data_IF_841982980063
#
_entry.id   IF_841982980063
#
_cell.length_a   1.000
_cell.length_b   1.000
_cell.length_c   1.000
_cell.angle_alpha   90.00
_cell.angle_beta   90.00
_cell.angle_gamma   90.00
#
_symmetry.space_group_name_H-M   'P 1'
#
loop_
_entity.id
_entity.type
_entity.pdbx_description
1 polymer ?
#
# COMPACT_ATOMS: atom_id res chain seq x y z
N UNK A 1 -34.06 -12.25 -7.73
CA UNK A 1 -33.59 -11.52 -8.52
C UNK A 1 -32.10 -10.87 -8.13
N UNK A 2 -31.10 -11.14 -7.88
CA UNK A 2 -30.06 -10.46 -6.85
C UNK A 2 -29.36 -9.59 -8.03
N UNK A 3 -29.08 -8.49 -8.16
CA UNK A 3 -28.36 -7.03 -9.13
C UNK A 3 -27.13 -7.70 -9.45
N UNK A 4 -26.75 -7.77 -10.46
CA UNK A 4 -25.77 -8.17 -11.16
C UNK A 4 -24.45 -6.63 -11.54
N UNK A 5 -25.43 -5.59 -10.83
CA UNK A 5 -24.23 -4.04 -10.92
C UNK A 5 -23.55 -3.86 -9.97
N UNK A 6 -22.56 -4.15 -9.61
CA UNK A 6 -21.69 -3.64 -8.91
C UNK A 6 -20.32 -4.25 -9.30
N UNK A 7 -19.90 -4.28 -10.50
CA UNK A 7 -18.55 -3.64 -11.48
C UNK A 7 -18.43 -2.48 -10.99
N UNK A 8 -17.25 -2.50 -9.85
CA UNK A 8 -16.99 -0.92 -9.93
C UNK A 8 -15.77 -0.98 -10.85
N UNK A 9 -16.39 0.11 -12.00
CA UNK A 9 -16.13 0.54 -12.55
C UNK A 9 -14.00 1.21 -11.87
N UNK A 10 -12.83 0.36 -12.22
CA UNK A 10 -11.71 0.63 -12.02
C UNK A 10 -11.63 1.68 -13.07
N UNK A 11 -11.72 3.12 -12.94
CA UNK A 11 -11.02 3.97 -14.36
C UNK A 11 -9.36 3.14 -14.43
N UNK A 12 -9.42 2.36 -15.23
CA UNK A 12 -7.98 2.04 -15.43
C UNK A 12 -7.30 2.65 -16.05
N UNK A 13 -7.56 4.12 -16.17
CA UNK A 13 -6.53 5.02 -16.79
C UNK A 13 -5.55 5.55 -15.98
N UNK A 14 -5.96 5.57 -14.35
CA UNK A 14 -4.93 6.02 -13.70
C UNK A 14 -2.91 5.19 -13.32
N UNK A 15 -3.58 4.11 -14.13
CA UNK A 15 -2.53 3.03 -14.00
C UNK A 15 -1.44 3.49 -15.45
N UNK A 16 -0.79 4.89 -15.46
CA UNK A 16 0.56 4.74 -16.43
C UNK A 16 1.06 3.51 -16.41
N UNK A 17 1.26 2.92 -17.61
CA UNK A 17 1.93 1.58 -18.11
C UNK A 17 3.36 2.49 -18.49
N UNK A 18 4.16 2.85 -17.13
CA UNK A 18 4.91 3.04 -17.08
C UNK A 18 6.20 1.70 -16.77
N UNK A 19 6.80 1.90 -18.53
CA UNK A 19 8.11 1.41 -19.20
C UNK A 19 8.67 -0.07 -17.64
N UNK A 20 8.52 -0.72 -18.69
CA UNK A 20 9.55 -2.36 -18.44
C UNK A 20 10.18 -2.02 -18.70
N UNK A 21 10.89 -1.55 -18.98
CA UNK A 21 12.22 -0.92 -19.80
C UNK A 21 13.58 -0.11 -18.52
N UNK A 22 12.93 0.09 -17.68
CA UNK A 22 13.36 1.03 -16.19
C UNK A 22 14.00 -0.30 -15.45
N UNK A 23 13.37 -1.60 -15.47
CA UNK A 23 14.11 -2.60 -14.76
C UNK A 23 15.29 -3.34 -15.29
N UNK A 24 15.46 -2.86 -16.30
CA UNK A 24 17.00 -3.30 -17.30
C UNK A 24 18.50 -3.01 -16.66
N UNK A 25 18.63 -1.57 -15.76
CA UNK A 25 19.61 -1.44 -15.93
C UNK A 25 20.44 -1.22 -15.00
N UNK A 26 19.50 -1.80 -13.53
CA UNK A 26 20.08 -2.79 -11.99
C UNK A 26 20.46 -3.99 -12.27
N UNK A 27 21.92 -4.53 -12.69
CA UNK A 27 22.22 -5.38 -12.24
C UNK A 27 22.04 -5.96 -10.86
N UNK A 28 20.93 -6.78 -10.53
CA UNK A 28 20.75 -7.29 -8.71
C UNK A 28 21.51 -8.54 -8.92
N UNK A 29 22.54 -8.80 -8.22
CA UNK A 29 22.73 -10.21 -8.01
C UNK A 29 22.44 -10.54 -6.36
N UNK A 30 22.04 -11.99 -6.69
CA UNK A 30 21.20 -13.14 -6.26
C UNK A 30 22.01 -14.04 -5.82
N UNK A 31 22.02 -14.83 -5.04
CA UNK A 31 21.90 -16.33 -4.57
C UNK A 31 20.98 -16.59 -4.47
N UNK A 32 20.65 -18.27 -4.72
CA UNK A 32 19.07 -18.53 -4.53
C UNK A 32 19.96 -20.12 -4.21
N UNK A 33 19.01 -20.42 -3.21
CA UNK A 33 19.17 -22.20 -2.65
C UNK A 33 17.90 -22.66 -2.64
N UNK A 34 17.67 -24.04 -2.84
CA UNK A 34 16.55 -25.01 -3.00
C UNK A 34 16.64 -25.63 -1.88
N UNK A 35 15.70 -25.47 -0.88
CA UNK A 35 15.94 -26.30 0.55
C UNK A 35 14.36 -26.74 0.73
N UNK A 36 14.27 -28.46 0.94
CA UNK A 36 12.83 -28.80 1.53
C UNK A 36 12.68 -28.85 3.09
N UNK A 37 11.19 -28.22 2.97
CA UNK A 37 10.60 -28.25 4.33
C UNK A 37 9.28 -28.90 3.97
N UNK A 38 9.39 -29.55 5.23
CA UNK A 38 7.80 -30.80 5.62
C UNK A 38 7.09 -29.59 5.96
N UNK A 39 5.79 -30.19 5.50
CA UNK A 39 4.27 -29.26 6.06
C UNK A 39 4.63 -29.06 7.53
N UNK A 40 5.11 -29.95 8.70
CA UNK A 40 5.18 -29.39 10.34
C UNK A 40 6.52 -28.92 10.27
N UNK A 41 7.61 -28.94 9.80
CA UNK A 41 8.43 -27.76 9.94
C UNK A 41 8.10 -26.02 9.82
N UNK A 42 7.58 -26.38 8.37
CA UNK A 42 6.49 -24.82 7.88
C UNK A 42 6.11 -24.51 8.97
N UNK A 43 4.66 -25.09 9.52
CA UNK A 43 4.28 -25.07 10.58
C UNK A 43 5.16 -24.98 11.40
N UNK A 44 5.52 -25.31 12.29
CA UNK A 44 6.43 -25.01 13.59
C UNK A 44 7.45 -23.34 13.47
N UNK A 45 8.05 -23.34 12.24
CA UNK A 45 8.74 -22.15 11.96
C UNK A 45 7.52 -21.01 11.66
N UNK A 46 6.50 -21.07 11.46
CA UNK A 46 5.56 -19.97 11.29
C UNK A 46 4.71 -19.54 12.86
N UNK A 47 5.28 -20.81 13.79
CA UNK A 47 4.71 -20.58 15.48
C UNK A 47 5.39 -20.46 16.12
N UNK A 48 6.94 -20.46 15.55
CA UNK A 48 7.94 -19.82 16.49
C UNK A 48 8.53 -18.38 16.16
N UNK A 49 7.87 -17.85 14.67
CA UNK A 49 8.30 -16.72 14.86
C UNK A 49 9.72 -16.58 13.68
N UNK A 50 10.19 -17.58 13.16
CA UNK A 50 10.82 -17.69 12.05
C UNK A 50 11.11 -17.49 10.84
N UNK A 51 9.42 -17.89 10.20
CA UNK A 51 8.77 -17.00 9.01
C UNK A 51 7.99 -15.64 9.74
N UNK A 52 8.70 -14.70 9.36
CA UNK A 52 7.96 -13.57 9.27
C UNK A 52 7.40 -13.37 8.05
N UNK A 53 5.91 -13.17 8.80
CA UNK A 53 5.08 -12.69 7.80
C UNK A 53 4.82 -11.09 7.34
N UNK A 54 4.75 -10.81 6.18
CA UNK A 54 4.82 -9.31 6.05
C UNK A 54 3.21 -8.50 6.72
N UNK A 55 2.98 -7.77 7.08
CA UNK A 55 1.76 -7.10 6.83
C UNK A 55 0.97 -7.00 5.98
N UNK A 56 0.98 -6.73 5.12
CA UNK A 56 0.49 -6.65 3.77
C UNK A 56 -0.09 -8.11 3.60
N UNK A 57 0.80 -9.14 3.58
CA UNK A 57 -0.09 -10.76 3.29
C UNK A 57 -0.71 -11.08 4.16
N UNK A 58 -0.80 -10.72 5.38
CA UNK A 58 -1.99 -11.37 6.53
C UNK A 58 -2.90 -11.15 6.48
N UNK A 59 -3.40 -10.67 5.51
CA UNK A 59 -5.52 -10.69 5.15
C UNK A 59 -5.17 -12.66 4.09
N UNK A 60 -5.46 -13.18 4.79
CA UNK A 60 -5.61 -14.87 4.38
C UNK A 60 -6.92 -15.07 3.38
N UNK A 61 -6.82 -14.92 2.25
CA UNK A 61 -7.72 -14.72 0.61
C UNK A 61 -8.38 -15.75 0.64
N UNK A 62 -7.69 -16.80 1.07
CA UNK A 62 -8.10 -18.24 0.09
C UNK A 62 -9.61 -18.26 1.13
N UNK A 63 -10.63 -18.98 0.32
CA UNK A 63 -11.90 -18.92 0.73
C UNK A 63 -11.58 -20.70 1.14
N UNK A 64 -12.78 -21.67 1.76
CA UNK A 64 -12.71 -22.70 2.10
C UNK A 64 -12.27 -23.72 1.28
N UNK A 65 -13.06 -23.06 0.46
CA UNK A 65 -12.60 -24.03 -1.20
C UNK A 65 -11.53 -24.49 -2.25
N UNK A 66 -10.87 -23.10 -1.97
CA UNK A 66 -9.46 -22.63 -2.25
C UNK A 66 -8.78 -24.11 -1.31
N UNK A 67 -8.94 -23.57 -0.11
CA UNK A 67 -8.27 -24.09 1.36
C UNK A 67 -8.00 -25.54 1.02
N UNK A 68 -9.39 -26.26 1.14
CA UNK A 68 -9.78 -27.46 0.86
C UNK A 68 -8.98 -28.00 -0.39
N UNK A 69 -8.87 -27.55 -1.77
CA UNK A 69 -8.35 -27.79 -3.08
C UNK A 69 -7.01 -27.96 -2.55
N UNK A 70 -6.24 -27.17 -1.81
CA UNK A 70 -4.83 -27.27 -1.06
C UNK A 70 -4.41 -28.97 -0.61
N UNK A 71 -5.50 -29.06 0.59
CA UNK A 71 -5.56 -29.88 1.45
C UNK A 71 -5.90 -31.31 0.73
N UNK A 72 -6.69 -31.39 -0.49
CA UNK A 72 -7.16 -32.41 -1.07
C UNK A 72 -5.42 -33.04 -1.96
N UNK A 73 -4.76 -31.73 -2.55
CA UNK A 73 -3.48 -31.90 -3.27
C UNK A 73 -2.70 -32.53 -2.41
N UNK A 74 -2.86 -32.30 -0.96
CA UNK A 74 -1.47 -32.84 -0.21
C UNK A 74 -2.07 -34.46 0.16
N UNK A 75 -3.05 -34.87 0.17
CA UNK A 75 -3.56 -36.17 0.77
C UNK A 75 -3.18 -36.99 -0.66
N UNK A 76 -3.93 -36.31 -2.16
CA UNK A 76 -3.56 -37.50 -3.07
C UNK A 76 -1.86 -37.46 -3.22
N UNK A 77 -1.13 -36.57 -2.59
CA UNK A 77 0.05 -36.01 -2.77
C UNK A 77 0.84 -36.24 -4.51
N UNK A 78 0.10 -34.88 -4.53
CA UNK A 78 0.44 -34.33 -5.84
C UNK A 78 1.83 -33.25 -5.64
N UNK A 79 2.19 -33.20 -6.60
CA UNK A 79 3.13 -31.97 -6.46
C UNK A 79 3.04 -30.43 -5.59
N UNK A 80 3.68 -29.78 -5.02
CA UNK A 80 2.81 -28.58 -4.60
C UNK A 80 3.67 -27.44 -5.36
N UNK A 81 3.48 -26.56 -5.60
CA UNK A 81 4.06 -25.34 -6.08
C UNK A 81 5.27 -24.71 -5.01
N UNK A 82 6.35 -24.12 -5.34
CA UNK A 82 7.17 -24.04 -4.37
C UNK A 82 6.84 -22.72 -3.73
N UNK A 83 7.94 -23.09 -2.83
CA UNK A 83 7.67 -21.38 -1.40
C UNK A 83 9.00 -20.63 -1.76
N UNK A 84 8.81 -19.40 -1.74
CA UNK A 84 9.67 -18.63 -1.66
C UNK A 84 9.72 -17.94 -0.58
N UNK A 85 11.34 -17.97 -0.18
CA UNK A 85 11.52 -16.91 0.88
C UNK A 85 12.40 -16.10 0.90
N UNK A 86 12.64 -14.82 1.54
CA UNK A 86 13.93 -14.22 1.25
C UNK A 86 14.54 -13.93 2.65
N UNK A 87 16.09 -14.42 2.84
CA UNK A 87 16.54 -14.69 4.00
C UNK A 87 16.87 -12.83 4.94
N UNK A 88 16.70 -12.91 6.02
CA UNK A 88 16.37 -11.84 6.75
C UNK A 88 18.05 -11.63 7.90
N UNK A 89 18.32 -10.26 8.40
CA UNK A 89 18.99 -9.97 9.57
C UNK A 89 18.41 -11.18 10.99
N UNK A 90 19.41 -11.98 10.92
CA UNK A 90 19.10 -12.88 12.56
C UNK A 90 18.47 -14.30 11.81
N UNK A 91 18.77 -14.73 11.28
CA UNK A 91 18.58 -15.98 10.40
C UNK A 91 17.08 -16.45 10.68
N UNK A 92 16.48 -15.65 9.97
CA UNK A 92 15.07 -15.46 10.02
C UNK A 92 14.39 -15.33 8.06
N UNK A 93 13.26 -16.00 7.90
CA UNK A 93 12.78 -15.98 6.45
C UNK A 93 11.64 -14.94 6.61
N UNK A 94 11.70 -14.16 5.84
CA UNK A 94 10.21 -13.42 5.01
C UNK A 94 9.86 -14.05 4.40
N UNK A 95 8.26 -14.41 4.39
CA UNK A 95 7.57 -15.21 3.51
C UNK A 95 7.48 -14.44 2.03
N UNK A 96 8.18 -14.63 0.84
CA UNK A 96 7.67 -13.65 -0.17
C UNK A 96 6.76 -14.28 -1.32
N UNK A 97 6.61 -16.10 -1.22
CA UNK A 97 5.47 -16.61 -1.37
C UNK A 97 4.92 -17.48 -0.66
N UNK A 98 3.77 -18.31 -0.82
CA UNK A 98 3.54 -19.32 0.04
C UNK A 98 2.80 -19.23 1.24
N UNK A 99 2.15 -18.03 1.64
CA UNK A 99 1.83 -17.94 2.65
C UNK A 99 0.63 -18.31 2.99
N UNK A 100 -0.33 -18.58 2.23
CA UNK A 100 -1.93 -18.91 1.58
C UNK A 100 -1.48 -20.89 2.17
N UNK A 101 -0.64 -21.37 1.80
CA UNK A 101 -0.53 -23.00 1.04
C UNK A 101 -0.12 -23.13 3.00
N UNK A 102 0.89 -22.06 3.85
CA UNK A 102 1.63 -22.96 5.03
C UNK A 102 0.17 -22.68 6.25
N UNK A 103 -0.40 -21.44 6.23
CA UNK A 103 -1.26 -21.46 7.23
C UNK A 103 -2.58 -22.09 7.05
N UNK A 104 -2.52 -22.09 5.66
CA UNK A 104 -4.15 -23.34 5.67
C UNK A 104 -3.56 -24.61 6.07
N UNK A 105 -2.14 -25.38 5.39
CA UNK A 105 -1.88 -26.45 6.07
C UNK A 105 -1.97 -26.72 7.77
N UNK A 106 -1.25 -25.41 8.62
CA UNK A 106 -1.37 -25.31 9.85
C UNK A 106 -2.65 -24.98 10.64
N UNK A 107 -3.53 -24.40 9.61
CA UNK A 107 -4.94 -24.25 10.57
C UNK A 107 -5.58 -25.46 10.25
N UNK A 108 -5.53 -26.04 9.21
CA UNK A 108 -6.17 -27.76 8.72
C UNK A 108 -5.88 -28.31 9.84
N UNK A 109 -4.14 -28.96 9.98
CA UNK A 109 -3.60 -29.37 11.24
C UNK A 109 -4.01 -28.89 13.01
N UNK A 110 -4.27 -27.91 13.14
CA UNK A 110 -4.74 -27.23 14.22
C UNK A 110 -6.10 -27.55 14.36
N UNK A 111 -7.21 -28.03 13.39
CA UNK A 111 -8.41 -28.20 13.43
C UNK A 111 -9.50 -26.99 13.12
N UNK A 112 -8.89 -26.33 12.71
CA UNK A 112 -9.80 -24.68 12.85
C UNK A 112 -11.03 -24.97 11.38
N UNK A 113 -10.91 -25.64 10.58
CA UNK A 113 -11.62 -25.95 9.58
C UNK A 113 -12.05 -28.06 8.97
N UNK A 114 -13.10 -27.89 8.68
CA UNK A 114 -13.30 -28.83 7.71
C UNK A 114 -13.20 -28.61 6.71
N UNK A 115 -13.03 -29.62 5.60
CA UNK A 115 -13.26 -29.53 3.83
C UNK A 115 -14.22 -29.52 3.53
N UNK A 116 -14.55 -28.55 2.33
CA UNK A 116 -15.88 -28.32 1.22
C UNK A 116 -16.48 -29.57 1.48
N UNK A 117 -17.74 -29.03 1.01
CA UNK A 117 -18.80 -30.56 1.02
C UNK A 117 -19.08 -30.28 -0.43
N UNK A 118 -18.48 -29.03 -1.31
CA UNK A 118 -18.24 -29.43 -3.37
C UNK A 118 -18.28 -30.32 -3.73
N UNK A 119 -18.90 -31.19 -4.74
CA UNK A 119 -18.73 -32.26 -5.20
C UNK A 119 -17.33 -32.33 -5.57
N UNK A 120 -16.58 -31.55 -6.42
CA UNK A 120 -15.20 -31.11 -7.19
C UNK A 120 -14.29 -31.48 -5.90
N UNK A 121 -14.57 -31.55 -4.68
CA UNK A 121 -13.56 -32.50 -3.88
C UNK A 121 -13.90 -33.43 -3.63
N UNK A 122 -12.80 -34.57 -3.77
CA UNK A 122 -13.04 -35.82 -3.52
C UNK A 122 -13.84 -36.56 -2.23
N UNK A 123 -14.94 -37.75 -2.41
CA UNK A 123 -15.58 -37.45 -1.90
C UNK A 123 -15.12 -38.35 -0.73
N UNK A 124 -13.89 -39.10 -0.28
CA UNK A 124 -13.38 -39.22 0.76
C UNK A 124 -13.22 -38.49 1.41
N UNK A 125 -12.99 -37.73 1.43
CA UNK A 125 -12.32 -35.98 2.42
C UNK A 125 -13.83 -34.97 2.39
N UNK A 126 -14.70 -34.96 1.94
CA UNK A 126 -15.03 -34.46 1.95
C UNK A 126 -15.90 -34.25 3.70
N UNK A 127 -16.24 -32.75 3.88
CA UNK A 127 -16.65 -32.26 5.35
C UNK A 127 -15.96 -33.09 6.46
N UNK A 128 -14.73 -33.54 6.24
CA UNK A 128 -13.65 -34.16 7.29
C UNK A 128 -13.18 -33.07 7.38
N UNK A 129 -12.73 -32.81 9.26
CA UNK A 129 -11.39 -32.46 9.46
C UNK A 129 -10.42 -33.18 10.14
N UNK A 130 -9.21 -32.62 10.10
CA UNK A 130 -7.78 -33.37 10.51
C UNK A 130 -7.75 -34.70 11.75
N UNK A 131 -9.02 -33.98 12.62
CA UNK A 131 -9.19 -35.35 13.79
C UNK A 131 -10.00 -36.28 12.99
N UNK A 132 -10.32 -36.47 11.63
CA UNK A 132 -11.31 -37.55 10.97
C UNK A 132 -10.45 -38.08 10.39
N UNK A 133 -9.26 -37.49 9.73
CA UNK A 133 -8.44 -38.90 8.91
C UNK A 133 -8.01 -39.59 9.77
N UNK A 134 -7.51 -40.75 8.85
CA UNK A 134 -6.33 -41.94 9.18
C UNK A 134 -5.26 -41.35 9.49
N UNK A 135 -4.45 -42.32 10.92
CA UNK A 135 -3.12 -42.21 10.51
C UNK A 135 -2.14 -42.15 9.94
N UNK A 136 -2.14 -42.74 8.77
CA UNK A 136 -2.01 -42.37 7.27
C UNK A 136 -2.02 -41.32 7.00
N UNK A 137 -3.27 -40.55 6.62
CA UNK A 137 -3.12 -39.17 5.84
C UNK A 137 -3.09 -38.17 6.55
N UNK A 138 -2.91 -38.35 8.06
CA UNK A 138 -2.55 -37.44 9.19
C UNK A 138 -0.99 -37.26 8.53
N UNK A 139 -0.38 -38.55 8.94
CA UNK A 139 1.39 -38.69 8.41
C UNK A 139 1.62 -38.02 7.19
N UNK A 140 1.20 -38.32 6.25
CA UNK A 140 0.50 -37.62 4.45
C UNK A 140 1.33 -36.66 4.49
N UNK A 141 -0.12 -35.63 5.05
CA UNK A 141 0.02 -33.99 5.24
C UNK A 141 1.09 -33.74 5.61
N UNK A 142 1.21 -34.46 7.33
CA UNK A 142 2.35 -33.89 7.76
C UNK A 142 4.10 -33.95 7.59
N UNK A 143 4.25 -34.64 6.39
CA UNK A 143 5.47 -35.16 6.00
C UNK A 143 5.73 -35.21 4.55
N UNK A 144 4.44 -34.29 4.14
CA UNK A 144 4.54 -33.74 2.51
C UNK A 144 6.02 -32.72 2.70
N UNK A 145 6.66 -32.83 1.89
CA UNK A 145 8.39 -31.84 1.65
C UNK A 145 7.70 -31.14 0.59
N UNK A 146 8.20 -29.65 0.73
CA UNK A 146 7.30 -28.46 -0.01
C UNK A 146 8.79 -27.88 -0.53
N UNK A 147 9.27 -27.99 -1.90
CA UNK A 147 10.58 -27.38 -2.11
C UNK A 147 10.32 -25.97 -1.59
N UNK A 148 11.29 -25.27 -1.15
CA UNK A 148 11.48 -24.11 -1.26
C UNK A 148 13.10 -23.67 -1.13
N UNK A 149 12.55 -22.20 -2.05
CA UNK A 149 13.73 -21.27 -2.50
C UNK A 149 13.80 -20.20 -1.58
N UNK A 150 15.18 -20.42 -0.72
CA UNK A 150 15.96 -19.16 -0.40
C UNK A 150 16.47 -18.78 -1.06
N UNK A 151 15.89 -16.82 -1.15
CA UNK A 151 16.87 -15.98 -1.92
C UNK A 151 17.75 -15.13 -0.78
N UNK A 152 18.43 -14.81 -1.64
CA UNK A 152 19.34 -14.09 -0.60
C UNK A 152 20.11 -12.91 -1.61
N UNK A 153 19.76 -11.98 -1.05
CA UNK A 153 20.30 -10.48 -1.95
C UNK A 153 21.95 -10.52 -1.56
N UNK A 154 22.52 -10.36 -2.95
CA UNK A 154 24.10 -10.44 -2.90
C UNK A 154 24.43 -8.84 -2.80
N UNK A 155 23.92 -7.98 -3.80
CA UNK A 155 24.42 -6.77 -3.81
C UNK A 155 23.27 -6.23 -4.60
N UNK A 156 22.83 -4.63 -4.05
CA UNK A 156 23.21 -3.70 -3.03
C UNK A 156 23.14 -4.73 -1.46
N UNK A 157 24.00 -5.13 -0.47
CA UNK A 157 23.83 -5.38 0.49
C UNK A 157 22.49 -4.29 1.61
N UNK A 158 22.28 -3.46 0.90
CA UNK A 158 22.07 -2.40 1.79
C UNK A 158 20.50 -1.98 1.22
N UNK A 159 19.91 -2.00 0.16
CA UNK A 159 19.18 -1.74 -0.65
C UNK A 159 17.92 -3.03 -0.69
N UNK A 160 16.82 -2.81 -0.11
CA UNK A 160 15.76 -3.95 -0.82
C UNK A 160 15.09 -3.78 -2.07
N UNK A 161 15.51 -3.08 -3.00
CA UNK A 161 14.84 -2.92 -3.99
C UNK A 161 14.63 -4.05 -4.85
N UNK A 162 16.51 -4.91 -4.81
CA UNK A 162 15.75 -5.89 -5.40
C UNK A 162 14.81 -7.48 -5.42
N UNK A 163 14.45 -7.27 -3.52
CA UNK A 163 13.49 -8.03 -3.41
C UNK A 163 12.13 -7.69 -3.66
N UNK A 164 11.77 -6.30 -3.85
CA UNK A 164 11.03 -5.85 -4.66
C UNK A 164 10.82 -6.30 -6.11
N UNK A 165 11.40 -5.85 -6.95
CA UNK A 165 11.37 -6.73 -8.28
C UNK A 165 11.12 -7.77 -8.52
N UNK A 166 11.65 -8.60 -7.48
CA UNK A 166 11.41 -10.18 -7.07
C UNK A 166 9.97 -10.62 -6.69
N UNK A 167 9.45 -10.02 -6.20
CA UNK A 167 7.99 -9.86 -5.41
C UNK A 167 6.96 -9.85 -6.61
N UNK A 168 7.64 -8.87 -7.35
CA UNK A 168 6.69 -8.04 -8.91
C UNK A 168 6.84 -9.39 -9.62
N UNK A 169 7.66 -10.26 -9.37
CA UNK A 169 7.86 -11.10 -10.92
C UNK A 169 7.93 -12.63 -10.11
N UNK A 170 7.57 -13.15 -9.29
CA UNK A 170 7.27 -14.13 -8.25
C UNK A 170 5.39 -13.91 -8.01
N UNK A 171 4.74 -12.81 -8.01
CA UNK A 171 3.77 -13.30 -8.17
C UNK A 171 2.19 -12.37 -9.12
N UNK A 172 3.08 -12.19 -10.45
CA UNK A 172 2.49 -12.22 -11.50
C UNK A 172 1.48 -13.51 -11.91
N UNK A 173 1.86 -14.61 -11.06
CA UNK A 173 0.79 -15.92 -11.12
C UNK A 173 -0.44 -15.39 -9.77
N UNK A 174 -0.32 -14.85 -9.10
CA UNK A 174 -1.43 -14.65 -8.03
C UNK A 174 -1.91 -13.22 -8.36
N UNK A 175 -2.40 -12.86 -6.96
CA UNK A 175 -3.41 -11.41 -6.93
C UNK A 175 -1.90 -10.33 -6.74
N UNK A 176 -1.63 -9.83 -7.82
CA UNK A 176 -0.61 -9.04 -7.75
C UNK A 176 -0.63 -7.51 -6.47
N UNK A 177 0.62 -8.04 -6.02
CA UNK A 177 0.69 -6.86 -5.02
C UNK A 177 0.75 -5.49 -5.41
N UNK A 178 -0.14 -4.10 -5.13
CA UNK A 178 0.90 -3.54 -5.39
C UNK A 178 2.45 -2.54 -4.55
N UNK A 179 2.32 -1.10 -5.52
CA UNK A 179 3.56 -0.96 -4.76
C UNK A 179 3.69 -0.82 -3.26
N UNK A 180 2.77 -0.27 -3.10
CA UNK A 180 3.00 0.26 -1.49
C UNK A 180 2.62 -0.96 -0.50
N UNK A 181 1.94 -2.19 -0.65
CA UNK A 181 2.06 -3.26 -0.12
C UNK A 181 3.22 -3.63 -0.11
N UNK A 182 4.19 -3.42 -1.37
CA UNK A 182 5.31 -4.09 -1.17
C UNK A 182 6.94 -3.63 -0.28
N UNK A 183 6.24 -2.05 -0.06
CA UNK A 183 7.18 -0.84 0.71
C UNK A 183 6.81 -1.14 1.99
N UNK A 184 5.49 -1.71 2.14
CA UNK A 184 5.17 -2.05 3.55
C UNK A 184 5.99 -3.25 4.31
N UNK A 185 6.46 -4.50 3.41
CA UNK A 185 6.92 -5.30 3.85
C UNK A 185 8.45 -5.18 4.27
N UNK A 186 9.00 -4.39 3.04
CA UNK A 186 10.34 -4.28 2.91
C UNK A 186 10.57 -3.07 3.64
N UNK A 187 9.94 -2.25 4.30
CA UNK A 187 10.31 -1.01 5.22
C UNK A 187 9.72 -1.07 5.98
N UNK A 188 9.84 -2.38 6.63
CA UNK A 188 8.57 -2.29 8.04
C UNK A 188 9.31 -2.27 8.82
N UNK A 189 8.83 -1.06 9.90
CA UNK A 189 9.50 -0.50 11.11
C UNK A 189 8.43 0.60 12.14
N UNK A 190 9.16 1.73 12.64
CA UNK A 190 8.22 2.27 13.19
C UNK A 190 7.69 3.63 12.03
N UNK A 191 8.25 3.98 11.10
CA UNK A 191 7.76 4.69 10.04
C UNK A 191 6.42 4.22 9.61
N UNK A 192 6.52 2.80 9.23
CA UNK A 192 5.44 2.46 7.84
C UNK A 192 4.41 2.29 9.05
N UNK A 193 4.54 1.61 10.32
CA UNK A 193 4.11 2.01 11.79
C UNK A 193 2.97 3.29 11.92
N UNK A 194 3.87 4.35 11.68
CA UNK A 194 3.24 5.87 11.46
C UNK A 194 2.22 6.26 10.44
N UNK A 195 2.33 5.59 9.17
CA UNK A 195 1.58 5.61 8.28
C UNK A 195 0.44 4.86 8.55
N UNK A 196 0.33 3.64 9.01
CA UNK A 196 -1.18 3.03 9.25
C UNK A 196 -1.52 3.50 10.37
N UNK A 197 -0.86 4.81 11.43
CA UNK A 197 -1.78 4.90 12.25
C UNK A 197 -2.65 6.22 12.19
N UNK A 198 -1.80 7.14 10.93
CA UNK A 198 -2.54 7.99 10.25
C UNK A 198 -3.53 7.38 9.74
N UNK A 199 -3.23 6.42 8.50
CA UNK A 199 -4.65 6.11 7.87
C UNK A 199 -5.63 5.15 9.04
N UNK A 200 -5.64 5.43 10.05
CA UNK A 200 -6.65 4.86 10.94
C UNK A 200 -7.25 6.00 11.42
N UNK A 201 -6.89 7.19 11.54
CA UNK A 201 -7.36 8.38 12.32
C UNK A 201 -8.81 8.80 11.08
N UNK A 202 -9.63 8.92 12.51
CA UNK A 202 -11.09 9.34 11.68
C UNK A 202 -11.34 10.43 10.97
N UNK A 203 -10.18 11.61 11.14
CA UNK A 203 -9.92 12.68 10.13
C UNK A 203 -9.65 12.40 8.24
N UNK A 204 -8.59 11.01 8.49
CA UNK A 204 -8.37 10.83 7.54
C UNK A 204 -8.80 10.02 6.61
N UNK A 205 -9.87 9.52 7.50
CA UNK A 205 -10.66 8.58 7.02
C UNK A 205 -12.08 9.28 6.48
N UNK A 206 -12.79 10.55 6.93
CA UNK A 206 -13.48 11.25 6.43
C UNK A 206 -13.30 11.81 5.02
N UNK A 207 -11.97 12.29 5.14
CA UNK A 207 -11.26 13.08 3.77
C UNK A 207 -10.85 12.39 2.78
N UNK A 208 -10.71 10.50 2.80
CA UNK A 208 -9.78 10.22 2.18
C UNK A 208 -10.75 9.27 1.34
N UNK A 209 -11.89 10.15 0.45
CA UNK A 209 -12.52 9.10 -0.29
C UNK A 209 -13.90 8.43 0.41
N UNK A 210 -14.45 9.52 1.93
CA UNK A 210 -15.38 9.28 2.67
C UNK A 210 -15.64 7.78 3.13
N UNK A 211 -14.20 7.11 3.18
CA UNK A 211 -14.26 5.39 3.84
C UNK A 211 -14.25 5.33 5.11
N UNK A 212 -15.30 4.87 5.51
CA UNK A 212 -15.24 4.62 7.03
C UNK A 212 -14.49 2.76 7.36
N UNK A 213 -14.14 2.92 6.45
CA UNK A 213 -12.90 1.57 6.43
C UNK A 213 -11.53 1.97 5.56
N UNK A 214 -10.77 1.07 6.56
CA UNK A 214 -9.40 1.02 6.17
C UNK A 214 -9.16 -0.06 4.40
N UNK A 215 -8.55 0.75 3.67
CA UNK A 215 -7.53 0.32 2.14
C UNK A 215 -7.82 -1.20 2.72
N UNK A 216 -7.79 -1.79 2.31
CA UNK A 216 -7.17 -2.91 2.05
C UNK A 216 -5.56 -2.97 1.58
N UNK A 217 -5.30 -2.64 0.50
CA UNK A 217 -4.51 -2.19 -0.78
C UNK A 217 -3.48 -1.25 -0.23
N UNK A 218 -3.74 -0.52 0.87
CA UNK A 218 -3.03 0.72 1.01
C UNK A 218 -2.81 1.61 0.44
N UNK A 219 -3.92 1.91 -0.16
CA UNK A 219 -3.92 3.29 -1.48
C UNK A 219 -3.66 4.37 -0.90
N UNK A 220 -4.27 4.36 0.40
CA UNK A 220 -4.58 5.32 1.22
C UNK A 220 -3.02 5.75 1.85
N UNK A 221 -2.31 4.87 2.61
CA UNK A 221 -1.04 4.77 3.06
C UNK A 221 -0.11 5.50 2.08
N UNK A 222 -0.40 5.14 0.54
CA UNK A 222 0.85 5.77 -0.15
C UNK A 222 0.67 6.95 -0.50
N UNK A 223 -0.96 7.61 -0.34
CA UNK A 223 -0.83 9.17 -0.28
C UNK A 223 -0.87 9.61 0.68
N UNK A 224 -0.46 8.97 1.95
CA UNK A 224 0.08 9.79 3.06
C UNK A 224 1.67 9.96 3.02
N UNK A 225 2.30 8.97 2.48
CA UNK A 225 4.19 8.77 2.05
C UNK A 225 4.32 9.53 1.28
N UNK A 226 3.00 9.82 0.25
CA UNK A 226 3.59 11.28 -0.74
C UNK A 226 4.01 12.63 -0.43
N UNK A 227 2.83 12.49 0.95
CA UNK A 227 3.13 14.36 1.74
C UNK A 227 4.74 14.10 2.12
N UNK A 228 5.31 12.64 2.88
CA UNK A 228 6.54 13.02 3.64
C UNK A 228 7.67 12.96 2.40
N UNK A 229 7.46 11.89 1.36
CA UNK A 229 8.48 12.02 0.23
C UNK A 229 8.61 13.32 -0.67
N UNK A 230 7.10 13.64 -0.98
CA UNK A 230 7.39 14.48 -2.15
C UNK A 230 8.16 16.21 -1.01
N UNK A 231 8.18 16.19 0.26
CA UNK A 231 8.11 17.62 0.75
C UNK A 231 9.39 18.52 0.58
N UNK A 232 10.18 17.61 0.84
CA UNK A 232 11.31 17.80 0.34
C UNK A 232 11.85 19.05 -1.31
N UNK A 233 11.10 17.95 -1.90
CA UNK A 233 10.94 18.28 -4.05
C UNK A 233 10.22 19.77 -3.78
N UNK A 234 9.14 19.77 -3.13
CA UNK A 234 8.08 20.77 -3.20
C UNK A 234 8.34 22.00 -2.13
N UNK A 235 8.69 21.97 -1.59
CA UNK A 235 9.42 22.96 -0.68
C UNK A 235 10.53 23.63 -0.62
N UNK A 236 11.36 22.57 -0.43
CA UNK A 236 12.87 23.26 -0.38
C UNK A 236 13.45 23.23 -2.15
N UNK A 237 12.81 22.91 -3.41
CA UNK A 237 13.02 23.06 -4.28
C UNK A 237 14.63 22.61 -4.40
N UNK A 238 15.34 21.87 -4.06
CA UNK A 238 16.61 22.14 -4.17
C UNK A 238 17.13 21.88 -6.12
N UNK A 239 18.40 22.44 -6.07
CA UNK A 239 18.57 22.55 -7.27
C UNK A 239 18.93 21.01 -8.20
N UNK A 240 18.94 21.03 -9.18
CA UNK A 240 19.06 19.76 -9.86
C UNK A 240 18.33 18.56 -10.02
N UNK A 241 17.14 18.66 -9.73
CA UNK A 241 15.91 17.72 -9.72
C UNK A 241 15.92 17.69 -11.10
N UNK A 242 15.57 16.67 -11.43
CA UNK A 242 14.67 16.14 -12.89
C UNK A 242 13.72 16.72 -13.22
N UNK A 243 13.52 17.17 -14.72
CA UNK A 243 12.07 17.58 -15.23
C UNK A 243 10.91 16.81 -14.70
N UNK A 244 11.10 15.08 -14.98
CA UNK A 244 10.30 13.65 -14.86
C UNK A 244 10.97 13.48 -13.66
N UNK A 245 9.60 13.65 -11.94
CA UNK A 245 10.00 12.93 -10.51
C UNK A 245 9.61 11.58 -10.99
N UNK A 246 10.58 10.47 -10.61
CA UNK A 246 9.81 8.98 -10.54
C UNK A 246 9.66 9.27 -8.90
N UNK A 247 8.21 8.77 -9.08
CA UNK A 247 7.43 8.74 -7.76
C UNK A 247 7.77 7.16 -7.27
N UNK A 248 8.27 6.39 -7.73
CA UNK A 248 8.67 4.87 -7.04
C UNK A 248 9.45 5.20 -6.18
N UNK A 249 10.76 5.95 -6.91
CA UNK A 249 12.13 5.89 -6.62
C UNK A 249 12.10 7.23 -5.11
N UNK A 250 11.09 8.13 -5.03
CA UNK A 250 11.02 9.03 -4.20
C UNK A 250 10.36 8.16 -2.72
N UNK A 251 9.26 7.54 -3.08
CA UNK A 251 8.38 7.22 -1.86
C UNK A 251 9.45 5.93 -1.23
N UNK A 252 10.11 5.02 -2.34
CA UNK A 252 10.90 3.92 -1.51
C UNK A 252 12.22 4.68 -0.82
N UNK A 253 12.72 5.64 -1.34
CA UNK A 253 14.25 6.67 -0.21
C UNK A 253 13.38 7.06 0.84
N UNK A 254 12.12 7.48 0.50
CA UNK A 254 11.31 8.01 1.59
C UNK A 254 11.17 7.16 2.94
N UNK A 255 10.52 6.23 2.63
CA UNK A 255 10.47 4.66 3.35
C UNK A 255 12.11 4.40 3.80
N UNK A 256 13.00 4.42 2.92
CA UNK A 256 14.01 3.62 3.26
C UNK A 256 15.10 4.90 4.45
N UNK A 257 15.00 6.03 4.40
CA UNK A 257 15.01 7.06 5.34
C UNK A 257 15.15 6.93 6.82
N UNK A 258 13.67 6.81 6.79
CA UNK A 258 12.50 7.07 7.86
C UNK A 258 12.47 5.38 8.42
N UNK A 259 13.02 4.44 8.27
CA UNK A 259 12.58 3.18 8.65
C UNK A 259 12.51 2.99 9.79
N UNK A 260 13.85 3.49 10.95
CA UNK A 260 14.08 3.47 11.85
C UNK A 260 13.91 4.72 12.42
N UNK A 261 12.06 5.83 12.30
CA UNK A 261 12.39 7.21 12.68
C UNK A 261 12.36 7.11 14.30
N UNK A 262 13.28 7.97 14.74
CA UNK A 262 12.78 7.80 16.45
C UNK A 262 11.46 8.33 17.36
N UNK A 263 11.14 7.64 18.18
CA UNK A 263 9.69 7.85 18.91
C UNK A 263 9.25 9.49 18.81
N UNK A 264 10.41 10.75 18.88
CA UNK A 264 10.08 11.87 19.01
C UNK A 264 9.91 12.41 17.88
N UNK A 265 10.70 12.27 16.86
CA UNK A 265 10.13 12.67 15.33
C UNK A 265 9.31 11.90 14.71
N UNK A 266 8.70 10.40 15.24
CA UNK A 266 7.47 9.89 14.87
C UNK A 266 6.34 10.54 15.50
N UNK A 267 6.21 11.32 16.46
CA UNK A 267 5.28 12.01 17.46
C UNK A 267 4.85 13.35 16.40
N UNK A 268 6.59 13.80 16.01
CA UNK A 268 5.97 15.58 15.15
C UNK A 268 5.48 15.17 14.06
N UNK A 269 6.02 13.88 13.42
CA UNK A 269 5.50 13.77 12.00
C UNK A 269 3.80 13.54 12.32
N UNK A 270 3.80 13.14 12.75
CA UNK A 270 2.03 12.56 13.13
C UNK A 270 1.05 14.18 13.44
N UNK A 271 1.83 14.53 14.30
CA UNK A 271 1.19 15.63 14.92
C UNK A 271 0.78 16.79 13.69
N UNK A 272 2.32 17.29 13.03
CA UNK A 272 2.34 18.02 11.87
C UNK A 272 1.60 17.84 10.42
N UNK A 273 1.34 16.37 10.68
CA UNK A 273 0.19 16.06 9.74
C UNK A 273 -1.18 16.11 9.84
N UNK A 274 -2.01 15.51 11.12
CA UNK A 274 -2.68 15.62 11.44
C UNK A 274 -3.33 17.34 11.69
N UNK A 275 -2.72 17.92 12.30
CA UNK A 275 -2.83 19.51 12.28
C UNK A 275 -3.11 20.02 11.20
N UNK A 276 -2.27 19.91 9.61
CA UNK A 276 -2.66 20.31 8.54
C UNK A 276 -3.98 19.61 8.14
N UNK A 277 -4.28 18.48 8.23
CA UNK A 277 -5.67 17.97 8.30
C UNK A 277 -7.08 18.69 8.88
N UNK A 278 -6.76 18.43 10.02
CA UNK A 278 -7.50 19.47 10.59
C UNK A 278 -7.84 21.01 9.93
N UNK A 279 -6.98 21.50 9.82
CA UNK A 279 -6.78 22.86 9.45
C UNK A 279 -7.72 22.63 8.10
N UNK A 280 -6.77 21.60 6.68
CA UNK A 280 -7.67 21.87 5.88
C UNK A 280 -9.42 20.89 6.04
N UNK A 281 -9.59 20.39 7.02
CA UNK A 281 -11.09 19.74 6.88
C UNK A 281 -11.88 20.83 7.88
N UNK A 282 -11.52 21.95 8.64
CA UNK A 282 -12.12 23.05 9.23
C UNK A 282 -12.33 23.64 8.08
N UNK A 283 -11.44 23.86 7.06
CA UNK A 283 -11.70 25.07 5.87
C UNK A 283 -13.30 24.80 4.75
N UNK A 284 -12.35 23.82 4.13
CA UNK A 284 -13.17 22.67 2.77
C UNK A 284 -13.62 21.48 2.81
N UNK A 285 -14.06 21.10 4.09
CA UNK A 285 -14.72 20.16 4.94
C UNK A 285 -14.21 18.63 3.90
N UNK A 286 -15.06 17.61 4.44
CA UNK A 286 -14.51 16.55 3.80
C UNK A 286 -14.35 16.13 2.19
N UNK A 287 -14.67 16.76 1.39
CA UNK A 287 -14.06 17.15 0.18
C UNK A 287 -12.91 18.21 -0.34
N UNK A 288 -12.44 18.22 0.51
CA UNK A 288 -11.36 19.16 0.39
C UNK A 288 -10.34 18.42 -0.54
N UNK A 289 -10.01 17.53 -0.65
CA UNK A 289 -8.91 16.92 -1.96
C UNK A 289 -9.30 16.61 -3.04
N UNK A 290 -10.86 16.70 -3.41
CA UNK A 290 -11.71 16.35 -4.91
C UNK A 290 -11.23 17.36 -5.43
N UNK A 291 -10.96 17.03 -6.89
CA UNK A 291 -11.33 18.06 -8.60
C UNK A 291 -12.85 18.07 -8.35
N UNK A 292 -12.91 19.51 -8.56
CA UNK A 292 -14.28 20.42 -9.14
C UNK A 292 -14.04 20.13 -10.67
N UNK A 293 -15.37 20.00 -10.78
CA UNK A 293 -15.87 20.27 -12.74
C UNK A 293 -17.23 21.31 -12.57
N UNK A 294 -16.97 22.49 -13.40
CA UNK A 294 -17.98 23.34 -13.94
C UNK A 294 -19.08 22.34 -14.33
N UNK A 295 -20.71 22.81 -13.76
CA UNK A 295 -21.64 22.39 -14.52
C UNK A 295 -22.61 23.42 -14.09
N UNK A 296 -23.34 24.15 -15.12
CA UNK A 296 -23.94 25.32 -15.00
C UNK A 296 -22.74 26.47 -14.43
N UNK A 297 -23.40 26.97 -13.40
CA UNK A 297 -22.99 28.02 -12.73
C UNK A 297 -21.77 27.86 -11.58
N UNK A 298 -21.66 26.27 -11.21
CA UNK A 298 -21.48 25.89 -9.86
C UNK A 298 -19.89 25.22 -10.56
N UNK A 299 -19.28 24.92 -9.31
CA UNK A 299 -18.16 23.65 -9.06
C UNK A 299 -19.02 22.93 -8.19
N UNK A 300 -18.45 22.02 -8.77
CA UNK A 300 -18.85 20.52 -8.05
C UNK A 300 -17.82 19.19 -7.95
N UNK A 301 -17.49 18.94 -6.71
CA UNK A 301 -16.60 18.40 -6.01
C UNK A 301 -16.69 16.91 -6.93
N UNK A 302 -16.39 16.08 -7.82
CA UNK A 302 -16.40 14.91 -8.16
C UNK A 302 -15.64 13.73 -7.79
N UNK A 303 -14.59 13.13 -7.57
CA UNK A 303 -13.65 12.41 -7.20
C UNK A 303 -12.03 13.34 -6.45
N UNK A 304 -12.04 12.07 -5.25
CA UNK A 304 -10.54 12.60 -4.65
C UNK A 304 -9.46 11.84 -5.73
N UNK A 305 -8.74 13.36 -5.76
CA UNK A 305 -7.52 13.28 -6.57
C UNK A 305 -6.13 13.64 -5.61
N UNK A 306 -5.24 12.63 -6.06
CA UNK A 306 -3.64 12.81 -5.10
C UNK A 306 -3.21 13.88 -5.51
N UNK A 307 -3.05 14.58 -6.79
CA UNK A 307 -2.25 15.79 -7.26
C UNK A 307 -2.92 16.73 -6.62
N UNK A 308 -4.37 17.36 -6.22
CA UNK A 308 -4.91 17.96 -5.46
C UNK A 308 -4.41 17.65 -4.26
N UNK A 309 -4.29 16.71 -3.73
CA UNK A 309 -4.05 15.98 -2.03
C UNK A 309 -2.41 17.08 -1.99
N UNK A 310 -1.60 16.74 -2.80
CA UNK A 310 -0.34 16.62 -2.42
C UNK A 310 0.07 18.60 -2.57
N UNK A 311 -0.91 19.29 -3.92
CA UNK A 311 -1.17 20.58 -3.87
C UNK A 311 -1.40 21.20 -2.33
N UNK A 312 -2.57 20.61 -2.15
CA UNK A 312 -3.18 21.41 -1.30
C UNK A 312 -2.28 20.98 0.50
N UNK A 313 -1.92 20.16 0.72
CA UNK A 313 -1.07 19.93 1.71
C UNK A 313 0.13 20.70 1.73
N UNK A 314 0.99 20.98 0.60
CA UNK A 314 2.04 21.53 0.67
C UNK A 314 1.64 23.41 0.82
N UNK A 315 0.80 23.49 -0.20
CA UNK A 315 0.04 25.19 0.03
C UNK A 315 -0.42 25.26 1.56
N UNK A 316 -0.78 24.77 1.66
CA UNK A 316 -1.31 25.03 3.57
C UNK A 316 -0.02 25.03 4.78
N UNK A 317 0.48 23.86 4.34
CA UNK A 317 1.91 23.72 5.07
C UNK A 317 2.30 25.18 5.13
N UNK A 318 3.27 25.90 3.66
CA UNK A 318 3.55 27.26 4.07
C UNK A 318 2.88 28.35 4.45
N UNK A 319 1.57 27.90 5.08
CA UNK A 319 1.15 29.73 6.13
C UNK A 319 0.70 28.68 7.08
N UNK A 320 0.67 27.83 7.34
CA UNK A 320 0.40 26.98 8.86
C UNK A 320 1.09 27.58 9.91
N UNK A 321 2.94 27.52 9.67
CA UNK A 321 3.50 28.23 10.95
C UNK A 321 3.46 29.76 10.64
N UNK A 322 3.02 30.58 9.77
CA UNK A 322 3.06 31.78 9.84
C UNK A 322 1.83 32.68 9.91
N UNK A 323 0.92 31.52 9.92
CA UNK A 323 -0.60 32.51 10.52
C UNK A 323 -1.42 31.89 11.22
N UNK A 324 -2.40 32.32 12.32
CA UNK A 324 -2.90 31.72 13.25
C UNK A 324 -4.50 31.35 12.04
N UNK A 325 -3.83 30.73 11.09
CA UNK A 325 -5.18 30.28 10.87
C UNK A 325 -6.48 29.52 11.35
N UNK A 326 -5.79 28.85 12.59
CA UNK A 326 -6.86 28.51 13.06
C UNK A 326 -8.41 29.25 14.08
N UNK A 327 -7.38 30.44 14.38
CA UNK A 327 -8.16 31.78 14.81
C UNK A 327 -9.18 32.85 13.59
N UNK A 328 -8.53 32.58 12.45
CA UNK A 328 -9.19 33.44 11.85
C UNK A 328 -10.37 32.71 10.63
N UNK A 329 -10.77 31.47 10.47
CA UNK A 329 -11.06 30.87 9.74
C UNK A 329 -12.43 31.41 8.88
N UNK A 330 -13.32 31.83 10.01
CA UNK A 330 -14.62 32.20 9.24
C UNK A 330 -14.98 33.56 8.76
N UNK A 331 -13.73 34.27 8.56
CA UNK A 331 -13.61 35.45 7.40
C UNK A 331 -13.34 34.93 6.25
N UNK A 332 -12.45 33.90 6.27
CA UNK A 332 -12.43 33.31 4.80
C UNK A 332 -13.27 32.78 4.07
N UNK A 333 -13.36 33.61 2.78
CA UNK A 333 -14.22 33.43 1.68
C UNK A 333 -13.52 31.79 0.83
N UNK A 334 -14.33 30.72 1.71
CA UNK A 334 -14.12 29.31 1.03
C UNK A 334 -14.35 29.11 -0.55
N UNK A 335 -15.42 29.72 -1.20
CA UNK A 335 -15.57 29.91 -2.35
C UNK A 335 -14.91 30.47 -3.24
N UNK A 336 -14.22 31.54 -2.79
CA UNK A 336 -13.52 32.37 -3.64
C UNK A 336 -12.19 31.46 -3.54
N UNK A 337 -11.96 30.90 -3.05
CA UNK A 337 -10.44 29.97 -2.89
C UNK A 337 -10.77 28.62 -3.86
N UNK A 338 -11.74 28.14 -3.76
CA UNK A 338 -12.25 26.67 -4.74
C UNK A 338 -12.24 27.64 -6.31
N UNK A 339 -12.76 28.74 -6.16
CA UNK A 339 -12.84 29.45 -7.65
C UNK A 339 -11.51 29.72 -8.00
N UNK A 340 -10.55 30.38 -7.15
CA UNK A 340 -9.41 30.76 -7.76
C UNK A 340 -8.74 29.46 -8.32
N UNK A 341 -9.30 28.84 -8.06
CA UNK A 341 -8.19 27.57 -8.00
C UNK A 341 -8.29 26.24 -9.31
N UNK A 342 -10.02 26.00 -9.26
CA UNK A 342 -10.67 25.23 -10.32
C UNK A 342 -11.11 26.04 -11.53
N UNK A 343 -11.48 27.10 -11.34
CA UNK A 343 -11.64 27.97 -13.18
C UNK A 343 -10.41 27.67 -13.33
N UNK A 344 -9.20 27.90 -12.70
CA UNK A 344 -7.76 27.56 -13.71
C UNK A 344 -7.57 26.42 -14.77
N UNK A 345 -7.93 26.52 -15.83
CA UNK A 345 -7.70 25.44 -16.83
C UNK A 345 -6.35 24.68 -16.69
N UNK A 346 -5.26 25.63 -16.52
CA UNK A 346 -4.20 25.18 -16.16
C UNK A 346 -3.58 24.34 -14.78
N UNK A 347 -4.50 24.42 -13.65
CA UNK A 347 -4.62 23.67 -12.92
C UNK A 347 -5.00 22.60 -12.68
N UNK A 348 -6.46 22.84 -13.38
CA UNK A 348 -7.22 21.36 -13.75
C UNK A 348 -6.44 20.58 -14.81
N UNK A 349 -5.88 20.91 -15.71
CA UNK A 349 -4.43 20.30 -16.50
C UNK A 349 -3.84 19.37 -15.77
N UNK A 350 -3.00 20.32 -14.67
CA UNK A 350 -1.73 19.49 -14.11
C UNK A 350 -2.00 18.63 -13.14
N UNK A 351 -3.48 18.50 -12.41
CA UNK A 351 -4.01 17.64 -11.66
C UNK A 351 -4.33 16.51 -12.37
N UNK A 352 -4.51 16.24 -13.65
CA UNK A 352 -5.08 15.10 -14.91
C UNK A 352 -3.75 14.66 -15.41
N UNK A 353 -3.29 15.29 -15.97
CA UNK A 353 -1.82 15.20 -16.66
C UNK A 353 -0.71 15.44 -16.54
N UNK A 354 0.67 14.45 -16.63
CA UNK A 354 1.66 14.36 -16.43
C UNK A 354 2.10 14.95 -15.05
N UNK A 355 1.75 14.34 -13.88
CA UNK A 355 1.46 14.88 -12.94
C UNK A 355 2.38 15.14 -11.82
N UNK A 356 3.73 14.11 -12.30
CA UNK A 356 5.34 14.34 -12.11
C UNK A 356 6.36 15.34 -12.91
N UNK A 357 5.69 15.91 -13.42
CA UNK A 357 6.59 16.76 -13.93
C UNK A 357 6.43 17.77 -13.25
N UNK A 358 8.25 18.17 -12.42
CA UNK A 358 8.53 18.88 -11.94
C UNK A 358 7.67 20.73 -12.03
N UNK A 359 7.42 21.00 -13.24
CA UNK A 359 6.61 22.06 -13.80
C UNK A 359 5.70 22.44 -13.22
N UNK A 360 5.16 20.86 -13.37
CA UNK A 360 3.32 20.64 -13.00
C UNK A 360 3.05 20.56 -11.52
N UNK A 361 4.31 20.26 -10.90
CA UNK A 361 4.18 19.95 -9.31
C UNK A 361 4.26 21.46 -8.75
N UNK A 362 5.22 22.14 -9.31
CA UNK A 362 5.23 23.75 -9.20
C UNK A 362 4.38 24.77 -9.37
N UNK A 363 3.79 24.68 -10.52
CA UNK A 363 2.40 25.29 -10.57
C UNK A 363 1.59 24.92 -10.30
N UNK A 364 1.06 23.96 -9.76
CA UNK A 364 0.05 23.33 -8.52
C UNK A 364 -0.05 23.67 -7.32
N UNK A 365 1.44 24.04 -6.87
CA UNK A 365 1.95 24.22 -5.33
C UNK A 365 1.81 25.47 -5.42
N UNK A 366 2.16 26.58 -6.50
CA UNK A 366 2.26 27.99 -6.49
C UNK A 366 0.90 28.38 -6.70
N UNK A 367 -0.19 27.74 -7.35
CA UNK A 367 -1.35 28.35 -7.80
C UNK A 367 -2.19 28.38 -6.04
N UNK A 368 -1.98 27.16 -5.67
CA UNK A 368 -2.57 26.82 -4.18
C UNK A 368 -2.01 27.88 -3.17
N UNK A 369 -0.92 28.40 -3.09
CA UNK A 369 -0.10 29.52 -2.52
C UNK A 369 -0.88 30.85 -2.50
N UNK A 370 -0.51 31.04 -4.01
CA UNK A 370 -1.29 32.68 -4.88
C UNK A 370 -2.70 32.53 -4.05
N UNK A 371 -3.48 31.58 -4.32
CA UNK A 371 -4.99 31.82 -3.93
C UNK A 371 -5.05 31.54 -2.30
N UNK A 372 -4.36 31.01 -1.66
CA UNK A 372 -4.18 31.42 -0.17
C UNK A 372 -3.97 32.56 0.38
N UNK A 373 -2.61 33.08 -0.26
CA UNK A 373 -2.61 34.64 -0.24
C UNK A 373 -3.03 35.39 -0.16
N UNK A 374 -3.93 35.24 -1.76
CA UNK A 374 -5.37 36.63 -1.71
C UNK A 374 -6.13 36.54 -0.95
N UNK A 375 -6.70 35.52 -0.61
CA UNK A 375 -7.83 35.38 0.10
C UNK A 375 -7.66 35.99 1.57
N UNK A 376 -6.05 36.11 2.22
CA UNK A 376 -5.94 36.45 3.37
C UNK A 376 -5.77 37.33 3.38
N UNK A 377 -5.24 38.26 2.31
CA UNK A 377 -4.75 39.45 2.08
C UNK A 377 -6.18 40.40 1.32
N UNK A 378 -7.30 39.80 1.65
CA UNK A 378 -8.76 40.39 0.91
C UNK A 378 -9.51 40.34 2.62
N UNK A 379 -9.01 39.90 3.66
CA UNK A 379 -9.10 39.78 4.83
C UNK A 379 -8.99 41.56 5.39
#
# INVERSE_FOLDING_TARGET
MINKDIFWNYDSNDLETENEEELATHVYDFTWQGIDFTINELCTMIKEGDLIIPNFQRKLVWDKFRKSKFIESLLMGFPIPNIFFSETEKNKYWIVDGLQRITTAKDYINGKFALSSKETINEKWRNLSFSNLSEEEKRRIKRTLIRTIIIKQVIPKNSNDSIFGLFERINTGSVPLNSQEIRNAIYAGPFNDLLNEIAETEIWKKMYKGKDIVDIRMLDAEVILRYFGLKNIVINSPPGLPPKINLKEVLNECMKNYKNIDPNNKKIFKEEFIDLLELIYNFLGAKAFYRYEKKEKMLIPKSFNTSVFDSFMYGFYSFYKKYDFKNNFNEIDKNKFIDIIFLDSDYQRCVQEKTMDLVNIKYRYETVKKALQKIIDEK
#
